data_IF_181718637339
#
_entry.id   IF_181718637339
#
_cell.length_a   1.000
_cell.length_b   1.000
_cell.length_c   1.000
_cell.angle_alpha   90.00
_cell.angle_beta   90.00
_cell.angle_gamma   90.00
#
_symmetry.space_group_name_H-M   'P 1'
#
loop_
_entity.id
_entity.type
_entity.pdbx_description
1 polymer ?
#
# COMPACT_ATOMS: atom_id res chain seq x y z
N UNK A 1 -12.68 4.33 -1.08
CA UNK A 1 -13.85 3.39 -1.03
C UNK A 1 -13.08 2.32 -1.40
N UNK A 2 -14.25 1.66 -0.76
CA UNK A 2 -13.95 -0.36 -0.31
C UNK A 2 -14.92 -0.97 -1.32
N UNK A 3 -13.43 -2.05 -1.98
CA UNK A 3 -14.44 -2.99 -2.79
C UNK A 3 -15.68 -3.98 -1.90
N UNK A 4 -15.30 -3.93 -0.48
CA UNK A 4 -15.99 -4.96 -0.25
C UNK A 4 -17.45 -4.45 0.25
N UNK A 5 -17.66 -3.63 0.08
CA UNK A 5 -19.02 -2.79 0.90
C UNK A 5 -19.90 -2.93 -0.18
N UNK A 6 -19.22 -3.67 -1.91
CA UNK A 6 -20.19 -3.98 -2.85
C UNK A 6 -20.39 -5.12 -2.92
N UNK A 7 -21.94 -5.60 -3.70
CA UNK A 7 -21.67 -6.84 -4.21
C UNK A 7 -21.20 -7.77 -5.22
N UNK A 8 -20.67 -6.86 -6.27
CA UNK A 8 -20.27 -7.10 -7.71
C UNK A 8 -19.03 -5.70 -8.50
N UNK A 9 -18.52 -5.98 -9.24
CA UNK A 9 -17.66 -4.76 -9.80
C UNK A 9 -18.67 -3.71 -10.38
N UNK A 10 -19.82 -4.25 -11.16
CA UNK A 10 -20.85 -2.78 -11.93
C UNK A 10 -21.59 -2.05 -10.42
N UNK A 11 -21.94 -2.12 -9.85
CA UNK A 11 -22.17 -1.58 -8.68
C UNK A 11 -21.46 -0.98 -7.57
N UNK A 12 -20.31 -1.60 -7.95
CA UNK A 12 -19.32 -0.55 -7.07
C UNK A 12 -18.31 0.75 -8.28
N UNK A 13 -18.51 0.46 -9.39
CA UNK A 13 -18.12 1.20 -10.58
C UNK A 13 -18.83 2.31 -10.51
N UNK A 14 -20.30 2.16 -10.50
CA UNK A 14 -21.41 2.94 -10.92
C UNK A 14 -20.93 4.12 -9.62
N UNK A 15 -21.08 3.58 -8.49
CA UNK A 15 -20.78 4.26 -7.62
C UNK A 15 -19.30 5.15 -7.68
N UNK A 16 -18.52 4.22 -7.38
CA UNK A 16 -17.11 5.30 -6.96
C UNK A 16 -16.65 6.08 -8.34
N UNK A 17 -17.69 6.04 -9.75
CA UNK A 17 -17.30 7.34 -10.51
C UNK A 17 -17.98 8.59 -10.44
N UNK A 18 -19.07 8.56 -9.22
CA UNK A 18 -19.95 9.39 -8.94
C UNK A 18 -19.27 10.51 -8.13
N UNK A 19 -18.28 9.53 -6.76
CA UNK A 19 -17.44 9.86 -6.07
C UNK A 19 -16.50 10.22 -6.45
N UNK A 20 -15.94 9.87 -8.09
CA UNK A 20 -14.45 10.36 -8.16
C UNK A 20 -14.88 11.72 -8.55
N UNK A 21 -16.08 12.27 -9.53
CA UNK A 21 -16.15 13.03 -10.27
C UNK A 21 -16.47 14.52 -9.18
N UNK A 22 -16.69 13.82 -7.93
CA UNK A 22 -17.25 15.08 -6.98
C UNK A 22 -15.74 15.46 -5.63
N UNK A 23 -14.58 14.89 -6.28
CA UNK A 23 -13.62 14.53 -5.76
C UNK A 23 -12.49 15.18 -6.88
N UNK A 24 -12.37 15.53 -7.78
CA UNK A 24 -10.86 15.68 -8.97
C UNK A 24 -10.49 14.37 -9.04
N UNK A 25 -11.26 13.42 -9.11
CA UNK A 25 -10.63 11.51 -9.36
C UNK A 25 -9.52 11.52 -8.23
N UNK A 26 -9.57 12.11 -7.05
CA UNK A 26 -8.93 11.45 -5.81
C UNK A 26 -9.20 10.60 -5.12
N UNK A 27 -9.88 10.30 -5.45
CA UNK A 27 -10.42 8.23 -5.16
C UNK A 27 -9.16 7.39 -5.05
N UNK A 28 -9.15 6.41 -3.84
CA UNK A 28 -8.91 5.36 -3.17
C UNK A 28 -9.20 4.57 -3.36
N UNK A 29 -9.06 3.18 -4.59
CA UNK A 29 -9.76 2.18 -4.48
C UNK A 29 -8.96 1.22 -3.76
N UNK A 30 -9.87 0.55 -2.59
CA UNK A 30 -8.86 -0.27 -1.69
C UNK A 30 -9.95 -1.17 -1.11
N UNK A 31 -9.73 -2.75 -0.69
CA UNK A 31 -9.88 -4.01 -0.52
C UNK A 31 -10.94 -3.76 0.51
N UNK A 32 -10.93 -3.35 1.38
CA UNK A 32 -11.10 -3.47 2.48
C UNK A 32 -10.49 -4.45 3.70
N UNK A 33 -9.42 -3.13 5.17
CA UNK A 33 -8.97 -4.21 6.01
C UNK A 33 -7.93 -4.78 5.07
N UNK A 34 -7.34 -4.86 4.03
CA UNK A 34 -6.13 -5.84 3.78
C UNK A 34 -7.02 -6.98 3.43
N UNK A 35 -8.09 -7.31 2.98
CA UNK A 35 -8.57 -8.58 2.29
C UNK A 35 -8.31 -8.95 1.15
N UNK A 36 -7.09 -10.23 1.10
CA UNK A 36 -6.35 -10.75 0.22
C UNK A 36 -7.68 -11.23 -1.36
N UNK A 37 -8.84 -11.36 -0.22
CA UNK A 37 -9.83 -11.79 -1.50
C UNK A 37 -10.23 -11.35 -2.60
N UNK A 38 -10.65 -9.81 -2.48
CA UNK A 38 -11.36 -8.23 -2.93
C UNK A 38 -10.16 -7.99 -3.76
N UNK A 39 -8.84 -8.88 -3.95
CA UNK A 39 -7.97 -8.09 -5.07
C UNK A 39 -8.04 -8.45 -6.41
N UNK A 40 -9.26 -9.52 -6.96
CA UNK A 40 -9.08 -9.59 -8.53
C UNK A 40 -10.56 -8.19 -8.43
N UNK A 41 -11.14 -8.11 -7.74
CA UNK A 41 -12.45 -6.86 -7.60
C UNK A 41 -11.97 -5.72 -7.57
N UNK A 42 -10.77 -5.53 -7.15
CA UNK A 42 -9.70 -4.01 -7.11
C UNK A 42 -9.97 -3.93 -8.20
N UNK A 43 -8.75 -4.65 -9.10
CA UNK A 43 -8.32 -4.73 -10.15
C UNK A 43 -9.01 -4.66 -11.39
N UNK A 44 -10.47 -5.11 -11.52
CA UNK A 44 -11.43 -4.89 -12.14
C UNK A 44 -11.93 -3.83 -12.32
N UNK A 45 -12.30 -3.00 -10.99
CA UNK A 45 -12.87 -1.86 -10.61
C UNK A 45 -11.90 -0.70 -11.09
N UNK A 46 -10.66 -0.79 -11.34
CA UNK A 46 -9.88 -0.03 -11.56
C UNK A 46 -9.56 0.31 -12.80
N UNK A 47 -9.63 -0.58 -13.57
CA UNK A 47 -9.91 -0.59 -15.11
C UNK A 47 -10.69 -0.09 -15.40
N UNK A 48 -11.86 0.33 -15.26
CA UNK A 48 -12.81 1.15 -15.72
C UNK A 48 -13.07 2.56 -14.73
N UNK A 49 -12.71 2.77 -13.36
CA UNK A 49 -13.09 3.58 -12.77
C UNK A 49 -11.72 4.88 -13.30
N UNK A 50 -10.48 4.40 -13.30
CA UNK A 50 -9.10 4.60 -13.72
C UNK A 50 -8.70 5.96 -12.21
N UNK A 51 -8.54 5.48 -11.28
CA UNK A 51 -8.55 6.25 -10.10
C UNK A 51 -7.14 7.39 -9.87
N UNK A 52 -6.76 7.76 -9.02
CA UNK A 52 -5.63 8.49 -8.49
C UNK A 52 -4.95 7.35 -7.56
N UNK A 53 -5.56 6.21 -6.91
CA UNK A 53 -4.78 5.41 -6.48
C UNK A 53 -5.79 4.46 -6.26
N UNK A 54 -4.59 3.15 -6.60
CA UNK A 54 -5.37 1.81 -5.91
C UNK A 54 -4.16 1.04 -4.88
N UNK A 55 -5.10 0.40 -4.01
CA UNK A 55 -4.60 -0.71 -2.89
C UNK A 55 -4.33 -1.57 -3.35
N UNK A 56 -3.11 -2.08 -3.32
CA UNK A 56 -3.09 -4.14 -3.79
C UNK A 56 -2.68 -4.93 -2.49
N UNK A 57 -2.62 -6.17 -2.69
CA UNK A 57 -2.02 -6.76 -2.25
C UNK A 57 -0.72 -7.26 -2.64
N UNK A 58 0.39 -7.51 -2.47
CA UNK A 58 1.72 -7.72 -3.56
C UNK A 58 1.19 -8.98 -4.91
N UNK A 59 0.88 -9.62 -4.35
CA UNK A 59 -0.07 -10.39 -5.83
C UNK A 59 -0.84 -9.63 -6.97
N UNK A 60 -1.06 -8.92 -6.57
CA UNK A 60 -2.12 -8.29 -7.16
C UNK A 60 -1.88 -6.71 -8.20
N UNK A 61 -0.37 -6.28 -7.53
CA UNK A 61 -0.05 -5.10 -8.31
C UNK A 61 0.28 -5.30 -9.70
N UNK A 62 0.84 -6.58 -10.46
CA UNK A 62 0.97 -6.43 -11.58
C UNK A 62 -0.32 -6.49 -12.34
N UNK A 63 -1.62 -7.39 -11.80
CA UNK A 63 -2.49 -7.36 -12.79
C UNK A 63 -3.23 -5.98 -12.70
N UNK A 64 -3.55 -4.94 -11.43
CA UNK A 64 -3.91 -3.93 -11.79
C UNK A 64 -3.38 -2.92 -12.69
N UNK A 65 -2.23 -2.81 -12.42
CA UNK A 65 -1.17 -1.69 -13.44
C UNK A 65 -1.28 -2.45 -14.63
N UNK A 66 -1.69 -3.55 -15.24
CA UNK A 66 -1.62 -3.87 -16.54
C UNK A 66 -3.17 -3.68 -17.27
N UNK A 67 -3.90 -3.79 -16.00
CA UNK A 67 -5.85 -3.55 -16.29
C UNK A 67 -6.25 -2.02 -16.70
N UNK A 68 -5.06 -1.13 -15.63
CA UNK A 68 -4.93 0.07 -15.77
C UNK A 68 -4.93 1.08 -17.25
N UNK A 69 -3.93 -0.29 -17.86
CA UNK A 69 -3.07 0.24 -18.88
C UNK A 69 -2.24 1.41 -19.22
N UNK A 70 -2.25 2.45 -17.78
CA UNK A 70 -1.40 3.86 -17.97
C UNK A 70 -0.60 3.48 -16.72
N UNK A 71 0.64 4.79 -16.39
CA UNK A 71 1.38 4.43 -15.49
C UNK A 71 1.29 5.39 -14.25
N UNK A 72 0.39 6.77 -14.63
CA UNK A 72 0.03 7.79 -13.37
C UNK A 72 -0.17 7.06 -12.34
N UNK A 73 -1.89 6.64 -12.79
CA UNK A 73 -2.65 5.77 -11.21
C UNK A 73 -1.38 5.18 -10.05
N UNK A 74 -1.49 5.70 -9.05
CA UNK A 74 -0.36 5.20 -7.81
C UNK A 74 -0.92 3.42 -7.16
N UNK A 75 -0.31 2.95 -7.74
CA UNK A 75 -0.59 1.51 -7.00
C UNK A 75 0.42 0.73 -5.67
N UNK A 76 -0.36 0.70 -4.68
CA UNK A 76 0.44 0.27 -3.63
C UNK A 76 0.42 -0.94 -3.80
N UNK A 77 1.47 -1.68 -3.22
CA UNK A 77 1.62 -3.23 -2.62
C UNK A 77 2.01 -3.21 -1.17
N UNK A 78 1.08 -4.51 -0.78
CA UNK A 78 0.98 -4.74 0.76
C UNK A 78 1.74 -5.89 0.97
N UNK A 79 2.96 -5.60 1.96
CA UNK A 79 4.06 -6.13 2.77
C UNK A 79 3.89 -6.21 4.50
N UNK A 80 4.21 -6.72 4.53
CA UNK A 80 3.38 -7.05 6.03
C UNK A 80 5.35 -6.97 7.49
N UNK A 81 4.95 -6.45 8.57
CA UNK A 81 6.32 -6.85 9.26
C UNK A 81 6.64 -8.00 9.16
N UNK A 82 7.60 -8.36 9.84
CA UNK A 82 8.15 -10.34 10.25
C UNK A 82 8.64 -9.71 11.78
N UNK A 83 8.92 -9.24 12.49
CA UNK A 83 9.81 -8.98 13.89
C UNK A 83 11.50 -8.75 13.74
N UNK A 84 11.60 -8.48 12.05
CA UNK A 84 12.94 -8.30 11.51
C UNK A 84 13.43 -7.09 11.03
N UNK A 85 13.87 -5.87 11.53
CA UNK A 85 14.06 -4.38 10.67
C UNK A 85 15.26 -5.30 9.41
N UNK A 86 14.44 -4.69 8.29
CA UNK A 86 15.09 -5.57 7.01
C UNK A 86 14.22 -6.29 6.02
N UNK A 87 13.53 -6.95 6.74
CA UNK A 87 12.98 -8.20 5.77
C UNK A 87 11.47 -7.85 6.24
N UNK A 88 10.86 -8.34 4.75
CA UNK A 88 9.67 -8.06 4.77
C UNK A 88 8.42 -9.29 4.19
N UNK A 89 7.30 -9.32 4.65
CA UNK A 89 6.69 -10.40 4.25
C UNK A 89 5.36 -9.97 3.06
N UNK A 90 6.23 -10.46 1.97
CA UNK A 90 5.01 -10.45 0.65
C UNK A 90 4.20 -11.75 0.26
N UNK A 91 4.31 -12.46 0.99
CA UNK A 91 3.17 -13.61 0.81
C UNK A 91 1.61 -13.17 1.28
N UNK A 92 1.27 -12.07 0.88
CA UNK A 92 0.15 -11.44 1.33
C UNK A 92 -1.49 -11.50 0.22
N UNK A 93 -1.12 -12.26 -1.31
CA UNK A 93 -2.35 -12.78 -1.63
C UNK A 93 -3.04 -13.34 -1.03
N UNK A 94 -4.08 -14.00 -2.09
CA UNK A 94 -5.12 -14.91 -1.41
C UNK A 94 -4.81 -16.45 -0.93
N UNK A 95 -4.16 -17.41 -2.02
CA UNK A 95 -3.70 -18.37 -1.66
C UNK A 95 -2.30 -18.40 -0.73
N UNK A 96 -1.56 -17.28 -1.34
CA UNK A 96 0.13 -16.93 -0.43
C UNK A 96 -0.09 -16.81 0.95
N UNK A 97 -1.00 -15.95 1.58
CA UNK A 97 -1.22 -16.17 2.80
C UNK A 97 -1.63 -16.85 3.91
N UNK A 98 -2.13 -17.95 3.20
CA UNK A 98 -2.36 -18.82 3.87
C UNK A 98 -1.23 -20.08 3.83
N UNK A 99 -0.09 -19.71 3.24
CA UNK A 99 0.99 -20.85 2.83
C UNK A 99 2.26 -20.27 3.72
N UNK A 100 3.14 -20.93 3.78
CA UNK A 100 4.87 -20.02 4.65
C UNK A 100 5.03 -19.11 4.28
N UNK A 101 5.70 -18.22 5.28
CA UNK A 101 5.69 -16.68 4.86
C UNK A 101 7.02 -16.61 3.83
N UNK A 102 6.41 -15.97 2.85
CA UNK A 102 7.55 -15.58 1.79
C UNK A 102 7.93 -14.39 2.71
N UNK A 103 9.43 -14.17 3.11
CA UNK A 103 10.33 -13.28 4.07
C UNK A 103 11.55 -12.93 2.87
N UNK A 104 11.37 -11.71 2.51
CA UNK A 104 12.71 -10.86 1.74
C UNK A 104 13.10 -9.92 2.29
N UNK A 105 14.27 -9.45 1.91
CA UNK A 105 14.68 -8.03 2.20
C UNK A 105 14.13 -7.22 1.35
N UNK A 106 13.88 -6.23 2.27
CA UNK A 106 13.42 -5.11 1.74
C UNK A 106 13.65 -4.33 0.25
N UNK A 107 15.09 -4.48 -0.40
CA UNK A 107 15.70 -4.25 -1.48
C UNK A 107 14.96 -5.19 -2.28
N UNK A 108 14.66 -6.21 -2.10
CA UNK A 108 14.16 -7.21 -2.82
C UNK A 108 12.57 -7.39 -3.11
N UNK A 109 11.58 -7.05 -2.50
CA UNK A 109 10.29 -6.95 -2.10
C UNK A 109 10.07 -5.18 -3.08
N UNK A 110 11.30 -4.17 -3.09
CA UNK A 110 10.68 -2.93 -3.50
C UNK A 110 11.23 -3.39 -5.25
N UNK A 111 12.24 -3.51 -5.32
CA UNK A 111 12.68 -4.41 -7.00
C UNK A 111 11.14 -4.82 -7.45
N UNK A 112 10.89 -6.21 -7.20
CA UNK A 112 9.77 -6.93 -7.34
C UNK A 112 8.50 -5.80 -7.44
N UNK A 113 8.36 -4.91 -6.43
CA UNK A 113 7.08 -4.32 -6.68
C UNK A 113 7.25 -2.96 -7.98
N UNK A 114 8.15 -2.43 -8.06
CA UNK A 114 8.89 -1.96 -9.17
C UNK A 114 8.44 -2.50 -10.85
N UNK A 115 9.03 -4.12 -11.00
CA UNK A 115 8.76 -4.70 -11.81
C UNK A 115 7.54 -5.29 -12.38
N UNK A 116 6.63 -5.41 -10.88
CA UNK A 116 5.47 -5.28 -10.99
C UNK A 116 4.47 -4.21 -11.58
N UNK A 117 4.86 -2.80 -11.70
CA UNK A 117 4.63 -1.73 -11.83
C UNK A 117 4.01 -0.86 -10.60
N UNK A 118 4.28 -1.02 -9.67
CA UNK A 118 3.82 -1.04 -8.81
C UNK A 118 4.64 0.65 -8.29
N UNK A 119 3.99 1.40 -7.14
CA UNK A 119 4.13 3.13 -6.87
C UNK A 119 5.36 3.02 -5.48
N UNK A 120 4.71 1.78 -4.58
CA UNK A 120 4.69 2.53 -3.29
C UNK A 120 4.52 1.20 -2.48
N UNK A 121 5.20 1.34 -1.31
CA UNK A 121 4.95 -0.08 -0.36
C UNK A 121 4.04 0.12 0.49
N UNK A 122 2.82 -0.49 0.52
CA UNK A 122 1.65 0.13 1.76
C UNK A 122 2.15 -1.28 3.30
N UNK A 123 3.08 -0.90 4.16
CA UNK A 123 2.97 -1.70 5.20
C UNK A 123 1.88 -1.60 6.08
N UNK A 124 1.45 -2.78 6.29
CA UNK A 124 0.42 -3.13 7.31
C UNK A 124 0.46 -5.15 7.68
N UNK A 125 0.12 -4.61 8.64
CA UNK A 125 -0.60 -3.94 9.44
C UNK A 125 0.61 -3.29 10.79
N UNK A 126 0.94 -2.17 10.25
CA UNK A 126 2.16 -1.36 11.40
C UNK A 126 1.91 -1.77 13.43
N UNK A 127 0.71 -1.55 13.89
CA UNK A 127 0.35 -1.97 14.83
C UNK A 127 0.33 -0.68 15.40
N UNK A 128 0.68 0.58 15.06
CA UNK A 128 1.06 1.95 15.61
C UNK A 128 2.67 2.20 15.85
N UNK A 129 3.29 1.98 16.91
CA UNK A 129 4.32 2.15 17.02
C UNK A 129 5.33 1.19 18.14
N UNK A 130 4.15 -0.31 17.61
CA UNK A 130 5.12 -1.75 18.12
C UNK A 130 5.99 -1.43 17.44
N UNK A 131 6.35 -1.44 16.00
CA UNK A 131 7.42 -2.00 14.64
C UNK A 131 8.21 -0.77 14.55
N UNK A 132 8.33 0.28 15.10
CA UNK A 132 9.05 1.24 15.38
C UNK A 132 10.72 0.93 14.30
N UNK A 133 11.22 0.14 14.80
CA UNK A 133 12.84 0.09 14.10
C UNK A 133 12.67 -1.00 12.92
N UNK A 134 11.55 -2.18 12.51
CA UNK A 134 11.16 -2.34 11.16
C UNK A 134 10.57 -1.31 10.68
N UNK A 135 9.56 -0.08 10.80
CA UNK A 135 9.60 0.67 10.10
C UNK A 135 10.67 1.76 9.91
N UNK A 136 11.30 1.83 10.60
CA UNK A 136 12.48 2.97 10.25
C UNK A 136 13.62 2.48 9.22
N UNK A 137 13.18 0.74 9.26
CA UNK A 137 13.95 0.40 8.32
C UNK A 137 13.52 0.11 6.84
N UNK A 138 11.89 -0.17 6.97
CA UNK A 138 11.46 0.09 5.61
C UNK A 138 11.27 1.76 4.93
N UNK A 139 11.27 2.49 6.18
CA UNK A 139 11.50 4.60 5.39
C UNK A 139 12.68 4.47 4.84
N UNK A 140 13.79 4.09 5.62
CA UNK A 140 15.20 4.18 4.36
C UNK A 140 15.83 3.44 3.86
N UNK A 141 14.69 2.34 3.35
CA UNK A 141 14.80 1.10 2.23
C UNK A 141 14.50 2.24 1.51
N UNK A 142 13.23 2.57 1.40
CA UNK A 142 12.44 3.66 0.14
C UNK A 142 13.03 4.72 0.15
N UNK A 143 13.75 5.81 0.88
CA UNK A 143 14.56 6.55 0.43
C UNK A 143 15.48 6.33 -0.26
N UNK A 144 16.19 5.30 0.39
CA UNK A 144 17.60 4.67 -0.52
C UNK A 144 17.40 3.96 -2.47
N UNK A 145 16.35 3.31 -2.39
CA UNK A 145 15.75 2.61 -3.96
C UNK A 145 14.53 3.56 -4.34
N UNK A 146 14.53 5.35 -4.24
CA UNK A 146 13.36 5.42 -5.02
C UNK A 146 12.11 5.42 -5.08
N UNK A 147 11.69 5.12 -3.75
CA UNK A 147 10.13 3.94 -4.06
C UNK A 147 9.18 4.88 -2.68
N UNK A 148 7.84 4.54 -3.31
CA UNK A 148 6.95 5.84 -2.22
C UNK A 148 6.85 4.83 -0.81
N UNK A 149 6.28 5.26 0.21
CA UNK A 149 6.08 4.60 1.33
C UNK A 149 4.39 5.16 2.06
N UNK A 150 3.80 4.12 2.22
CA UNK A 150 2.46 4.42 2.86
C UNK A 150 2.28 3.55 4.46
N UNK A 151 1.98 3.89 5.46
CA UNK A 151 2.06 3.94 6.74
C UNK A 151 0.67 3.07 7.14
N UNK A 152 0.18 1.98 7.10
CA UNK A 152 -1.02 1.42 7.48
C UNK A 152 -1.09 0.69 9.12
N UNK A 153 -2.04 1.09 9.69
CA UNK A 153 -2.51 0.53 10.99
C UNK A 153 -2.10 0.83 12.24
N UNK A 154 -2.50 1.59 13.14
CA UNK A 154 -2.30 2.09 13.98
C UNK A 154 -3.89 2.34 15.10
N UNK A 155 -3.56 2.20 16.20
CA UNK A 155 -5.01 2.88 16.94
C UNK A 155 -4.66 4.19 17.69
N UNK A 156 -5.84 5.01 17.56
CA UNK A 156 -5.58 6.25 17.73
C UNK A 156 -4.96 7.23 18.25
N UNK A 157 -3.53 6.80 19.28
CA UNK A 157 -3.10 7.50 20.39
C UNK A 157 -1.49 7.61 20.68
N UNK A 158 -0.78 7.24 19.45
CA UNK A 158 0.22 7.56 19.29
C UNK A 158 0.48 9.03 18.35
N UNK A 159 0.73 10.01 18.73
CA UNK A 159 0.78 11.25 17.66
C UNK A 159 2.48 10.52 17.76
N UNK A 160 3.08 10.51 16.15
CA UNK A 160 3.95 11.09 15.52
C UNK A 160 5.03 12.45 16.04
N UNK A 161 5.04 12.37 16.98
CA UNK A 161 5.90 13.79 17.65
C UNK A 161 7.07 13.55 17.08
N UNK A 162 7.96 14.49 16.08
CA UNK A 162 8.98 14.98 15.69
C UNK A 162 10.00 14.77 17.03
N UNK A 163 11.12 14.17 16.70
CA UNK A 163 12.05 14.27 17.65
C UNK A 163 12.55 15.38 17.50
N UNK A 164 12.57 15.76 19.43
CA UNK A 164 12.99 17.57 19.88
C UNK A 164 14.73 17.72 19.35
N UNK A 165 15.57 16.52 18.70
CA UNK A 165 16.92 16.24 18.74
C UNK A 165 16.58 17.35 17.10
N UNK A 166 15.91 17.55 16.22
CA UNK A 166 16.06 18.29 14.87
C UNK A 166 15.18 19.38 15.11
N UNK A 167 15.19 19.89 16.35
CA UNK A 167 15.05 21.44 16.34
C UNK A 167 16.38 22.16 16.71
N UNK A 168 17.28 21.48 17.25
CA UNK A 168 18.39 22.38 17.28
C UNK A 168 19.59 22.81 16.65
N UNK A 169 19.12 22.02 15.49
CA UNK A 169 20.38 22.44 14.23
C UNK A 169 19.90 23.50 13.21
N UNK A 170 19.01 24.07 13.59
CA UNK A 170 18.15 25.57 12.71
C UNK A 170 18.24 27.08 13.45
N UNK A 171 19.63 26.85 14.30
CA UNK A 171 19.56 28.12 14.70
C UNK A 171 21.01 28.61 15.01
N UNK A 172 21.83 28.54 14.19
CA UNK A 172 23.20 28.70 14.04
C UNK A 172 23.53 29.48 12.46
N UNK A 173 22.77 29.81 11.37
CA UNK A 173 23.56 30.91 10.55
C UNK A 173 22.80 31.96 10.29
#
# INVERSE_FOLDING_TARGET
MLSKNYPDVASAVADMREYARLIDNALSVGLGAGDPNQSAMVSEISRQVQPQHVNQVFTGVGTSRALLGQSETVVNGLVSPTGTPGMVKISTGPLSSGAADGIVPLETAIALLKDMGGSSIKYFPMGGLKHRDEYLAVAQACARHDFWLEPTGGNRSAKLRRDPADRAGRRRQ
#
